data_IF_898190706618
#
_entry.id   IF_898190706618
#
_cell.length_a   1.000
_cell.length_b   1.000
_cell.length_c   1.000
_cell.angle_alpha   90.00
_cell.angle_beta   90.00
_cell.angle_gamma   90.00
#
_symmetry.space_group_name_H-M   'P 1'
#
loop_
_entity.id
_entity.type
_entity.pdbx_description
1 polymer ?
#
# COMPACT_ATOMS: atom_id res chain seq x y z
N UNK A 1 24.76 19.61 -5.43
CA UNK A 1 23.47 19.36 -5.89
C UNK A 1 21.78 20.09 -5.89
N UNK A 2 20.84 19.72 -6.42
CA UNK A 2 19.58 20.68 -6.08
C UNK A 2 18.66 19.23 -5.42
N UNK A 3 17.69 19.47 -4.74
CA UNK A 3 17.24 18.55 -3.77
C UNK A 3 16.01 19.33 -4.32
N UNK A 4 14.95 18.37 -5.07
CA UNK A 4 13.45 19.24 -5.10
C UNK A 4 12.58 18.34 -3.90
N UNK A 5 12.02 19.16 -3.19
CA UNK A 5 10.44 19.06 -1.73
C UNK A 5 9.51 19.48 -1.84
N UNK A 6 8.58 18.50 -2.27
CA UNK A 6 7.09 19.47 -1.92
C UNK A 6 6.64 19.13 -0.62
N UNK A 7 6.58 20.26 0.20
CA UNK A 7 5.55 19.88 1.19
C UNK A 7 3.78 20.29 0.88
N UNK A 8 2.98 19.27 1.93
CA UNK A 8 1.57 19.72 1.30
C UNK A 8 1.05 19.01 2.57
N UNK A 9 -0.38 19.31 2.69
CA UNK A 9 -0.76 18.81 3.53
C UNK A 9 -1.85 17.78 2.95
N UNK A 10 -2.20 17.48 1.33
CA UNK A 10 -2.60 16.70 0.81
C UNK A 10 -1.62 15.22 0.67
N UNK A 11 -2.65 14.42 1.08
CA UNK A 11 -2.03 12.81 1.53
C UNK A 11 -2.73 12.05 -0.32
N UNK A 12 -1.34 12.16 -1.18
CA UNK A 12 -1.26 11.87 -2.55
C UNK A 12 -0.05 11.26 -2.91
N UNK A 13 0.74 10.29 -2.00
CA UNK A 13 2.44 10.26 -2.25
C UNK A 13 2.72 10.07 -3.77
N UNK A 14 1.79 8.98 -4.26
CA UNK A 14 2.12 8.61 -5.74
C UNK A 14 1.82 9.94 -6.79
N UNK A 15 0.95 10.61 -7.04
CA UNK A 15 0.95 11.59 -7.38
C UNK A 15 2.21 12.84 -7.24
N UNK A 16 2.21 13.17 -6.67
CA UNK A 16 3.69 14.02 -5.76
C UNK A 16 5.03 13.54 -6.47
N UNK A 17 5.01 11.86 -6.00
CA UNK A 17 6.28 11.42 -6.90
C UNK A 17 6.21 11.79 -8.37
N UNK A 18 5.59 11.18 -8.86
CA UNK A 18 4.80 11.76 -10.40
C UNK A 18 5.62 13.23 -10.84
N UNK A 19 4.76 13.98 -9.78
CA UNK A 19 4.73 15.33 -10.28
C UNK A 19 6.36 15.95 -10.32
N UNK A 20 7.33 15.32 -8.66
CA UNK A 20 8.84 15.38 -8.77
C UNK A 20 9.55 15.14 -9.87
N UNK A 21 9.26 14.18 -10.47
CA UNK A 21 9.55 13.58 -11.45
C UNK A 21 9.41 14.43 -12.98
N UNK A 22 8.33 15.07 -13.18
CA UNK A 22 8.03 15.64 -13.99
C UNK A 22 8.63 17.13 -13.99
N UNK A 23 8.90 17.65 -12.82
CA UNK A 23 9.70 18.63 -12.58
C UNK A 23 11.24 18.97 -12.75
N UNK A 24 11.88 17.88 -12.95
CA UNK A 24 13.15 17.66 -13.15
C UNK A 24 13.93 18.61 -14.43
N UNK A 25 13.39 18.03 -15.14
CA UNK A 25 13.63 18.98 -16.82
C UNK A 25 12.71 20.24 -16.34
N UNK A 26 11.75 20.45 -16.38
CA UNK A 26 11.60 22.04 -15.74
C UNK A 26 12.74 22.85 -14.65
N UNK A 27 12.89 22.12 -14.11
CA UNK A 27 14.29 23.28 -13.01
C UNK A 27 15.60 23.50 -13.58
N UNK A 28 16.02 22.18 -14.74
CA UNK A 28 17.15 22.67 -15.51
C UNK A 28 16.83 23.62 -16.51
N UNK A 29 16.19 23.53 -17.08
CA UNK A 29 15.89 24.30 -18.35
C UNK A 29 15.49 26.18 -18.18
N UNK A 30 14.68 26.49 -16.79
CA UNK A 30 14.23 27.49 -17.28
C UNK A 30 15.18 28.63 -16.37
N UNK A 31 15.07 29.39 -16.39
CA UNK A 31 15.57 30.78 -15.39
C UNK A 31 14.82 30.67 -13.90
N UNK A 32 15.74 31.71 -12.97
CA UNK A 32 15.29 31.70 -11.84
C UNK A 32 13.36 32.28 -11.51
N UNK A 33 13.38 33.31 -12.50
CA UNK A 33 11.98 33.61 -12.45
C UNK A 33 10.97 32.99 -13.50
N UNK A 34 11.22 32.08 -14.14
CA UNK A 34 10.79 31.24 -14.66
C UNK A 34 9.78 30.02 -13.86
N UNK A 35 11.08 29.36 -13.14
CA UNK A 35 10.81 28.77 -12.03
C UNK A 35 10.25 29.35 -11.13
N UNK A 36 10.37 30.10 -10.75
CA UNK A 36 9.20 30.91 -9.82
C UNK A 36 7.62 30.87 -10.40
N UNK A 37 7.22 31.32 -11.09
CA UNK A 37 6.01 31.70 -11.64
C UNK A 37 5.55 30.23 -11.70
N UNK A 38 6.00 29.21 -12.18
CA UNK A 38 5.76 27.54 -12.18
C UNK A 38 5.89 27.06 -10.88
N UNK A 39 6.60 27.42 -9.75
CA UNK A 39 6.00 27.13 -8.50
C UNK A 39 5.24 27.53 -7.60
N UNK A 40 4.80 29.01 -8.20
CA UNK A 40 3.35 30.21 -7.46
C UNK A 40 2.26 29.34 -7.98
N UNK A 41 2.37 29.00 -9.66
CA UNK A 41 1.37 28.42 -10.00
C UNK A 41 0.96 27.15 -9.51
N UNK A 42 1.71 26.06 -9.39
CA UNK A 42 1.67 24.81 -8.74
C UNK A 42 0.92 24.85 -7.69
N UNK A 43 1.53 26.12 -6.91
CA UNK A 43 1.28 25.95 -5.31
C UNK A 43 -0.83 26.50 -5.09
N UNK A 44 -0.91 27.39 -6.32
CA UNK A 44 -1.91 27.89 -6.03
C UNK A 44 -3.56 26.80 -6.73
N UNK A 45 -2.99 25.22 -6.45
CA UNK A 45 -4.17 24.51 -7.87
C UNK A 45 -4.08 23.31 -6.53
N UNK A 46 -5.41 23.19 -6.58
CA UNK A 46 -6.01 22.36 -5.50
C UNK A 46 -5.24 20.84 -6.23
N UNK A 47 -5.42 19.86 -4.98
CA UNK A 47 -4.81 18.47 -5.74
C UNK A 47 -5.82 17.95 -6.22
N UNK A 48 -5.65 17.28 -7.24
CA UNK A 48 -6.55 16.76 -8.38
C UNK A 48 -7.65 15.92 -7.33
N UNK A 49 -8.72 15.87 -8.50
CA UNK A 49 -9.72 14.71 -7.92
C UNK A 49 -8.67 13.24 -8.42
N UNK A 50 -9.03 12.18 -7.56
CA UNK A 50 -8.59 10.64 -7.96
C UNK A 50 -9.09 10.48 -9.86
N UNK A 51 -7.60 10.31 -10.69
CA UNK A 51 -8.08 9.98 -11.65
C UNK A 51 -8.31 10.81 -12.84
N UNK A 52 -7.65 12.16 -12.09
CA UNK A 52 -8.49 13.52 -13.04
C UNK A 52 -6.63 14.23 -13.38
N UNK A 53 -5.88 14.55 -14.77
CA UNK A 53 -5.18 15.12 -15.02
C UNK A 53 -4.88 16.56 -14.04
N UNK A 54 -3.65 16.55 -13.74
CA UNK A 54 -3.15 18.19 -13.47
C UNK A 54 -2.39 18.46 -14.35
N UNK A 55 -2.88 19.87 -15.22
CA UNK A 55 -1.85 20.85 -16.54
C UNK A 55 -1.31 21.63 -16.12
N UNK A 56 -0.16 22.06 -16.10
CA UNK A 56 0.42 23.58 -15.49
C UNK A 56 1.23 23.83 -16.73
N UNK A 57 0.59 25.08 -16.82
CA UNK A 57 1.55 25.91 -17.80
C UNK A 57 1.76 27.08 -17.40
N UNK A 58 3.36 27.06 -17.52
CA UNK A 58 4.16 28.60 -18.02
C UNK A 58 4.43 29.02 -19.49
N UNK A 59 3.29 30.15 -20.00
CA UNK A 59 4.08 30.91 -21.24
C UNK A 59 5.13 32.07 -20.90
N UNK A 60 5.89 31.56 -21.72
CA UNK A 60 7.50 32.21 -21.51
C UNK A 60 7.57 33.11 -22.69
N UNK A 61 7.73 34.34 -23.19
CA UNK A 61 8.44 35.22 -24.44
C UNK A 61 10.06 35.26 -24.30
N UNK A 62 10.10 34.17 -25.19
CA UNK A 62 11.97 33.97 -25.60
C UNK A 62 12.60 32.90 -24.79
N UNK A 63 11.50 31.89 -24.10
CA UNK A 63 12.34 30.44 -23.72
C UNK A 63 11.44 29.34 -23.97
N UNK A 64 10.19 29.81 -24.20
CA UNK A 64 9.60 28.32 -25.23
C UNK A 64 8.16 28.14 -23.91
N UNK A 65 7.56 27.68 -24.09
CA UNK A 65 6.02 26.95 -23.21
C UNK A 65 6.61 25.91 -22.21
N UNK A 66 6.42 26.00 -21.14
CA UNK A 66 7.22 24.84 -20.26
C UNK A 66 5.36 24.44 -19.93
N UNK A 67 4.60 23.00 -20.45
CA UNK A 67 3.75 22.52 -19.87
C UNK A 67 4.43 21.21 -18.94
N UNK A 68 3.98 20.99 -17.80
CA UNK A 68 3.69 19.50 -17.28
C UNK A 68 2.82 19.23 -16.96
N UNK A 69 2.81 17.69 -17.45
CA UNK A 69 1.20 17.44 -17.39
C UNK A 69 1.20 16.27 -16.55
N UNK A 70 0.43 15.90 -15.09
CA UNK A 70 0.89 14.67 -14.02
C UNK A 70 -0.85 14.40 -13.84
N UNK A 71 -1.05 13.24 -13.71
CA UNK A 71 -2.36 12.43 -13.47
C UNK A 71 -2.52 11.93 -12.27
N UNK A 72 -3.41 12.29 -11.36
CA UNK A 72 -3.01 11.55 -9.83
C UNK A 72 -4.07 10.33 -10.22
N UNK A 73 -3.31 9.13 -10.01
CA UNK A 73 -4.07 7.88 -10.02
C UNK A 73 -5.12 7.70 -9.00
N UNK A 74 -6.16 6.61 -9.45
CA UNK A 74 -7.45 6.23 -8.37
C UNK A 74 -6.92 5.93 -7.62
N UNK A 75 -6.48 4.75 -6.96
CA UNK A 75 -5.83 4.70 -5.79
C UNK A 75 -4.83 5.06 -5.42
N UNK A 76 -4.20 5.35 -4.45
CA UNK A 76 -2.54 5.08 -4.11
C UNK A 76 -1.91 3.75 -4.20
N UNK A 77 -2.09 3.17 -5.21
CA UNK A 77 -1.49 1.89 -5.30
C UNK A 77 0.46 2.21 -5.10
N UNK A 78 1.05 2.01 -4.60
CA UNK A 78 2.69 2.14 -4.61
C UNK A 78 2.69 1.48 -6.04
N UNK A 79 2.76 1.90 -6.61
CA UNK A 79 2.99 1.63 -8.39
C UNK A 79 4.70 1.79 -8.66
N UNK A 80 5.26 2.48 -7.74
CA UNK A 80 6.71 2.91 -7.73
C UNK A 80 7.42 2.41 -6.42
N UNK A 81 6.59 1.56 -5.30
CA UNK A 81 7.61 0.71 -4.95
C UNK A 81 8.05 -0.34 -5.56
N UNK A 82 9.31 -0.29 -4.66
CA UNK A 82 10.12 -1.64 -5.80
C UNK A 82 9.94 -2.92 -4.97
N UNK A 83 9.18 -4.14 -4.97
CA UNK A 83 9.14 -5.07 -3.60
C UNK A 83 10.21 -5.88 -4.21
N UNK A 84 10.69 -6.59 -5.05
CA UNK A 84 11.67 -7.34 -5.32
C UNK A 84 12.31 -7.09 -4.75
N UNK A 85 13.37 -6.11 -4.73
CA UNK A 85 14.22 -6.21 -4.14
C UNK A 85 14.15 -6.59 -2.39
N UNK A 86 12.91 -5.64 -2.03
CA UNK A 86 12.71 -6.77 -0.25
C UNK A 86 12.37 -8.00 -0.73
N UNK A 87 11.89 -8.90 -1.10
CA UNK A 87 11.48 -10.25 -1.55
C UNK A 87 13.00 -10.62 -1.56
N UNK A 88 14.09 -9.97 -2.07
CA UNK A 88 14.98 -10.60 -2.14
C UNK A 88 16.15 -10.61 -1.00
N UNK A 89 16.00 -9.51 -0.30
CA UNK A 89 16.79 -9.23 1.09
C UNK A 89 16.05 -10.30 2.33
N UNK A 90 14.74 -10.48 2.02
CA UNK A 90 14.55 -11.15 3.37
C UNK A 90 14.14 -12.40 3.06
N UNK A 91 13.96 -13.24 3.51
CA UNK A 91 13.14 -14.52 4.01
C UNK A 91 11.32 -14.33 4.00
N UNK A 92 11.18 -15.01 3.42
CA UNK A 92 9.17 -14.81 3.20
C UNK A 92 8.34 -14.82 4.71
N UNK A 93 9.03 -15.33 5.21
CA UNK A 93 8.58 -15.98 6.59
C UNK A 93 9.06 -14.47 7.91
N UNK A 94 10.11 -13.44 7.40
CA UNK A 94 10.17 -12.44 8.03
C UNK A 94 9.24 -11.20 7.74
N UNK A 95 9.20 -11.15 6.15
CA UNK A 95 8.33 -10.31 5.84
C UNK A 95 6.94 -10.56 5.81
N UNK A 96 6.30 -11.55 6.00
CA UNK A 96 5.10 -12.09 6.66
C UNK A 96 4.77 -11.95 8.39
N UNK A 97 6.24 -12.29 9.10
CA UNK A 97 5.96 -11.42 10.17
C UNK A 97 5.60 -10.09 10.67
N UNK A 98 6.79 -8.97 9.32
CA UNK A 98 6.63 -7.83 9.37
C UNK A 98 5.44 -7.19 9.26
N UNK A 99 4.55 -7.86 7.78
CA UNK A 99 3.30 -7.38 7.31
C UNK A 99 2.72 -8.05 8.46
N UNK A 100 2.30 -9.12 9.02
CA UNK A 100 1.49 -9.58 10.21
C UNK A 100 1.54 -8.52 11.65
N UNK A 101 2.52 -8.04 12.11
CA UNK A 101 2.89 -7.18 13.04
C UNK A 101 1.96 -5.73 12.99
N UNK A 102 2.26 -5.23 11.58
CA UNK A 102 1.89 -3.90 10.80
C UNK A 102 0.06 -4.01 10.55
N UNK A 103 -0.11 -5.39 10.36
CA UNK A 103 -1.96 -5.55 10.68
C UNK A 103 -2.68 -5.75 11.66
N UNK A 104 -1.75 -6.14 12.97
CA UNK A 104 -2.43 -5.49 14.39
C UNK A 104 -1.53 -4.27 14.95
N UNK A 105 -1.67 -3.70 13.86
CA UNK A 105 -1.45 -2.23 14.38
C UNK A 105 -0.60 -2.35 15.65
N UNK A 106 0.46 -2.36 15.57
CA UNK A 106 2.15 -2.88 16.34
C UNK A 106 3.31 -1.84 15.73
N UNK A 107 4.57 -2.04 16.76
CA UNK A 107 5.52 -1.60 16.44
C UNK A 107 6.41 -2.05 15.53
N UNK A 108 6.59 -1.64 14.57
CA UNK A 108 8.16 -1.82 13.48
C UNK A 108 8.74 -1.19 13.72
N UNK A 109 10.30 -1.67 13.34
CA UNK A 109 11.75 -0.66 13.41
C UNK A 109 11.91 -1.73 11.87
N UNK A 110 12.29 -0.83 10.88
CA UNK A 110 13.49 -1.06 9.70
C UNK A 110 14.73 -0.82 9.77
N UNK A 111 16.07 -1.70 9.88
CA UNK A 111 16.99 -0.89 10.15
C UNK A 111 17.57 -1.43 8.35
N UNK A 112 18.56 -0.67 8.17
CA UNK A 112 18.95 -0.38 7.31
C UNK A 112 20.65 0.84 6.92
N UNK A 113 21.83 0.89 6.36
CA UNK A 113 22.64 1.45 6.54
C UNK A 113 22.28 2.24 5.71
N UNK A 114 21.79 2.44 4.18
CA UNK A 114 21.55 3.18 3.35
C UNK A 114 20.34 3.79 3.74
N UNK A 115 20.24 5.29 3.73
CA UNK A 115 19.08 5.66 4.27
C UNK A 115 18.16 6.04 2.93
N UNK A 116 18.50 5.53 1.44
CA UNK A 116 18.16 5.78 0.48
C UNK A 116 17.46 4.35 0.87
N UNK A 117 18.09 3.68 0.71
CA UNK A 117 17.01 2.00 0.57
C UNK A 117 16.28 1.85 1.43
N UNK A 118 16.69 2.05 2.45
CA UNK A 118 15.69 2.30 4.00
C UNK A 118 14.71 3.15 3.62
N UNK A 119 14.61 4.58 3.05
CA UNK A 119 13.01 4.76 2.83
C UNK A 119 12.57 3.77 1.32
N UNK A 120 13.30 3.28 0.46
CA UNK A 120 12.16 2.27 -0.25
C UNK A 120 11.80 1.11 0.20
N UNK A 121 12.60 0.89 1.38
CA UNK A 121 11.92 -0.16 2.11
C UNK A 121 10.87 -0.17 3.10
N UNK A 122 10.92 1.01 3.56
CA UNK A 122 9.56 1.07 4.99
C UNK A 122 8.06 1.65 3.40
N UNK A 123 8.53 2.25 2.67
CA UNK A 123 7.29 2.32 1.82
C UNK A 123 6.84 0.97 0.78
N UNK A 124 7.86 0.68 0.47
CA UNK A 124 7.71 -1.42 0.18
C UNK A 124 7.05 -1.74 1.16
N UNK A 125 7.27 -2.15 2.21
CA UNK A 125 6.29 -2.90 3.24
C UNK A 125 5.08 -2.27 3.48
N UNK A 126 4.97 -1.03 3.72
CA UNK A 126 3.50 -0.53 3.61
C UNK A 126 2.55 -0.55 2.77
N UNK A 127 3.30 -0.74 1.61
CA UNK A 127 2.57 -1.14 0.40
C UNK A 127 2.14 -2.36 0.17
N UNK A 128 2.50 -3.18 0.97
CA UNK A 128 1.63 -4.85 1.01
C UNK A 128 0.54 -4.73 1.80
N UNK A 129 0.08 -3.53 2.51
CA UNK A 129 -0.77 -3.34 3.34
C UNK A 129 -1.95 -3.08 2.67
N UNK A 130 -1.97 -2.35 1.26
CA UNK A 130 -3.06 -2.91 0.25
C UNK A 130 -4.30 -3.60 0.25
N UNK A 131 -5.43 -3.30 0.60
CA UNK A 131 -5.99 -1.70 0.61
C UNK A 131 -6.16 -0.44 1.41
N UNK A 132 -5.36 -1.25 2.53
CA UNK A 132 -5.02 -0.52 3.72
C UNK A 132 -3.84 1.00 3.79
N UNK A 133 -4.31 1.30 4.76
CA UNK A 133 -3.41 2.96 4.60
C UNK A 133 -3.16 3.16 6.33
N UNK A 134 -1.56 3.05 5.97
CA UNK A 134 -1.38 3.07 7.73
C UNK A 134 -2.12 4.16 8.71
N UNK A 135 -2.36 4.40 9.50
CA UNK A 135 -2.78 5.18 10.27
C UNK A 135 -2.47 6.19 11.41
N UNK A 136 -0.75 5.23 11.73
CA UNK A 136 0.11 5.74 12.63
C UNK A 136 1.49 6.40 12.43
N UNK A 137 2.18 6.93 13.35
CA UNK A 137 3.35 7.35 13.02
C UNK A 137 4.11 6.36 11.95
N UNK A 138 4.72 7.13 10.93
CA UNK A 138 5.89 7.00 9.61
C UNK A 138 6.85 7.48 9.61
N UNK A 139 7.54 7.14 9.77
CA UNK A 139 8.97 7.96 9.55
C UNK A 139 9.89 7.04 8.41
N UNK A 140 9.62 7.53 7.69
CA UNK A 140 10.67 6.07 6.73
C UNK A 140 12.50 6.34 7.13
N UNK A 141 13.06 7.61 7.11
CA UNK A 141 14.20 7.91 7.72
C UNK A 141 14.26 8.49 8.84
N UNK A 142 14.73 7.75 10.11
CA UNK A 142 14.28 8.72 11.53
C UNK A 142 15.66 9.62 11.51
N UNK A 143 15.70 10.86 11.83
CA UNK A 143 16.32 11.68 11.41
C UNK A 143 17.59 11.17 12.80
N UNK A 144 18.46 11.63 13.58
CA UNK A 144 19.21 11.60 15.21
C UNK A 144 18.73 12.68 15.92
N UNK A 145 17.85 13.91 15.24
CA UNK A 145 16.95 14.21 16.09
C UNK A 145 15.23 14.02 16.58
N UNK A 146 15.15 13.34 15.93
CA UNK A 146 13.80 12.15 15.85
C UNK A 146 14.18 11.01 16.66
N UNK A 147 15.24 10.82 17.12
CA UNK A 147 15.82 9.40 17.68
C UNK A 147 14.57 8.88 18.72
N UNK A 148 13.72 9.89 19.51
CA UNK A 148 12.80 9.61 20.61
C UNK A 148 11.67 9.55 20.31
N UNK A 149 11.22 9.15 18.88
CA UNK A 149 10.19 8.53 18.55
C UNK A 149 10.37 7.27 18.57
N UNK A 150 11.46 6.76 18.70
CA UNK A 150 11.43 4.86 19.31
C UNK A 150 10.95 4.25 20.30
N UNK A 151 11.37 5.49 21.47
CA UNK A 151 10.25 5.22 22.43
C UNK A 151 8.85 5.38 22.74
N UNK A 152 7.86 5.67 21.84
CA UNK A 152 7.03 5.69 21.88
C UNK A 152 6.44 4.21 22.19
N UNK A 153 5.31 4.36 22.91
CA UNK A 153 4.04 3.13 22.90
C UNK A 153 2.90 2.80 22.06
N UNK A 154 3.10 4.06 20.89
CA UNK A 154 1.91 3.87 20.36
C UNK A 154 2.42 3.07 19.17
N UNK A 155 1.45 2.20 18.23
CA UNK A 155 2.24 1.89 16.91
C UNK A 155 2.89 2.72 16.67
N UNK A 156 3.74 2.16 15.24
CA UNK A 156 4.50 3.00 14.51
C UNK A 156 5.40 1.73 13.59
N UNK A 157 5.69 2.62 12.22
CA UNK A 157 6.58 2.20 11.59
C UNK A 157 8.02 3.14 11.16
N UNK A 158 8.99 2.30 11.69
CA UNK A 158 10.15 3.18 11.71
C UNK A 158 11.15 3.22 10.78
N UNK A 159 11.83 3.50 10.18
CA UNK A 159 12.94 3.64 9.44
C UNK A 159 13.87 4.09 10.30
N UNK A 160 15.24 3.18 10.72
CA UNK A 160 15.97 3.48 11.94
C UNK A 160 17.63 2.93 11.26
N UNK A 161 18.10 4.29 10.67
CA UNK A 161 19.86 4.40 10.09
C UNK A 161 20.30 3.39 10.68
N UNK A 162 21.69 2.44 10.44
CA UNK A 162 22.03 1.56 11.20
C UNK A 162 23.10 2.02 12.37
N UNK A 163 23.05 3.24 12.20
CA UNK A 163 24.07 4.19 12.76
C UNK A 163 23.38 4.94 14.27
N UNK A 164 22.77 4.82 14.32
CA UNK A 164 21.32 5.34 15.41
C UNK A 164 21.16 3.69 16.23
N UNK A 165 21.22 2.56 15.55
CA UNK A 165 20.40 1.82 16.19
C UNK A 165 20.50 1.05 17.53
N UNK A 166 22.05 1.38 18.02
CA UNK A 166 22.31 1.28 19.62
C UNK A 166 21.68 2.29 20.50
N UNK A 167 21.36 3.60 19.68
CA UNK A 167 20.73 4.54 20.73
C UNK A 167 19.43 4.15 20.62
N UNK A 168 18.89 3.72 19.40
CA UNK A 168 17.06 3.19 19.85
C UNK A 168 17.00 2.23 19.98
N UNK A 169 17.76 0.90 20.37
CA UNK A 169 17.63 -0.26 21.42
C UNK A 169 17.71 0.25 22.93
N UNK A 170 18.74 1.27 22.90
CA UNK A 170 18.63 1.86 24.45
C UNK A 170 17.32 2.47 24.98
N UNK A 171 16.82 3.48 24.31
CA UNK A 171 15.56 3.51 24.92
C UNK A 171 14.20 2.98 24.42
N UNK A 172 14.06 1.97 23.33
CA UNK A 172 13.15 1.00 23.05
C UNK A 172 12.53 0.92 24.78
N UNK A 173 11.05 1.12 24.88
CA UNK A 173 10.11 -0.13 26.00
C UNK A 173 9.31 -0.81 25.69
N UNK A 174 8.75 -1.99 25.94
CA UNK A 174 8.53 -2.96 25.71
C UNK A 174 8.69 -3.66 24.36
N UNK A 175 7.62 -4.63 23.62
CA UNK A 175 7.42 -5.13 22.14
C UNK A 175 7.89 -4.47 21.32
N UNK A 176 8.86 -4.29 19.96
CA UNK A 176 9.09 -3.84 19.24
C UNK A 176 9.63 -4.91 18.33
N UNK A 177 9.00 -5.36 16.68
CA UNK A 177 9.83 -6.16 15.83
C UNK A 177 10.79 -5.02 15.19
N UNK A 178 11.72 -5.41 15.53
CA UNK A 178 13.33 -4.79 15.18
C UNK A 178 13.67 -6.27 14.12
N UNK A 179 13.77 -5.71 12.43
CA UNK A 179 14.34 -5.91 11.47
C UNK A 179 15.75 -5.42 10.42
N UNK A 180 17.10 -6.00 10.83
CA UNK A 180 17.94 -5.43 10.00
C UNK A 180 17.85 -5.89 8.46
N UNK A 181 17.37 -5.13 7.60
CA UNK A 181 17.32 -5.35 6.34
C UNK A 181 18.71 -5.21 5.35
N UNK A 182 19.74 -5.18 6.27
CA UNK A 182 20.96 -5.10 4.96
C UNK A 182 21.68 -6.64 5.63
N UNK A 183 21.30 -7.25 6.70
CA UNK A 183 21.60 -9.00 7.21
C UNK A 183 19.93 -9.71 6.79
N UNK A 184 19.02 -9.24 6.58
CA UNK A 184 17.89 -9.79 6.47
C UNK A 184 17.73 -10.65 7.71
N UNK A 185 17.44 -10.01 9.01
CA UNK A 185 17.70 -11.01 10.36
C UNK A 185 16.42 -10.14 11.25
N UNK A 186 16.43 -10.81 12.10
CA UNK A 186 15.85 -10.19 13.02
C UNK A 186 16.43 -9.45 14.14
N UNK A 187 16.22 -8.50 15.13
CA UNK A 187 17.37 -8.14 16.06
C UNK A 187 16.68 -8.20 17.43
N UNK A 188 14.81 -8.09 17.04
CA UNK A 188 13.98 -8.30 18.23
C UNK A 188 12.70 -9.14 17.45
N UNK A 189 12.05 -9.74 17.94
CA UNK A 189 10.60 -10.63 18.01
C UNK A 189 9.79 -9.95 18.13
N UNK A 190 9.80 -8.59 19.00
CA UNK A 190 8.65 -7.74 19.02
C UNK A 190 7.46 -8.87 20.37
N UNK A 191 6.52 -8.67 19.86
CA UNK A 191 5.16 -9.33 20.33
C UNK A 191 4.93 -11.03 19.41
N UNK A 192 4.62 -11.88 19.91
CA UNK A 192 4.07 -12.77 18.94
C UNK A 192 3.06 -12.67 18.31
N UNK A 193 2.99 -12.51 16.64
CA UNK A 193 2.28 -11.85 15.64
C UNK A 193 2.03 -13.34 14.62
N UNK A 194 2.97 -14.39 14.98
CA UNK A 194 3.08 -15.43 14.11
C UNK A 194 2.19 -16.09 13.72
N UNK A 195 0.76 -16.03 14.48
CA UNK A 195 -0.82 -16.29 13.80
C UNK A 195 -1.49 -15.88 13.61
N UNK A 196 -1.23 -14.61 12.91
CA UNK A 196 -2.59 -13.45 12.80
C UNK A 196 -2.99 -14.01 11.27
N UNK A 197 -2.04 -14.33 10.42
CA UNK A 197 -2.78 -14.83 9.23
C UNK A 197 -3.35 -16.21 8.92
N UNK A 198 -4.74 -16.24 8.09
CA UNK A 198 -5.34 -17.60 7.83
C UNK A 198 -4.07 -18.45 7.72
N UNK A 199 -4.01 -19.60 8.02
CA UNK A 199 -2.79 -20.53 7.50
C UNK A 199 -2.78 -20.99 6.27
N UNK A 200 -4.40 -20.77 5.27
CA UNK A 200 -4.47 -21.48 4.30
C UNK A 200 -4.35 -20.05 3.46
N UNK A 201 -4.52 -19.20 3.60
CA UNK A 201 -4.43 -18.13 3.24
C UNK A 201 -2.82 -17.48 3.09
N UNK A 202 -1.75 -17.62 4.61
CA UNK A 202 -0.54 -17.82 4.20
C UNK A 202 0.64 -18.87 3.67
N UNK A 203 -0.44 -19.89 3.12
CA UNK A 203 0.65 -21.15 2.34
C UNK A 203 0.53 -20.67 1.47
N UNK A 204 -0.94 -20.28 0.83
CA UNK A 204 -0.90 -19.18 -0.58
C UNK A 204 0.10 -18.46 -1.17
N UNK A 205 0.00 -17.38 -0.17
CA UNK A 205 0.84 -16.18 -0.41
C UNK A 205 2.06 -16.52 -0.42
N UNK A 206 2.51 -17.26 0.97
CA UNK A 206 4.06 -18.26 0.53
C UNK A 206 4.51 -18.72 -0.80
N UNK A 207 3.75 -19.68 -1.21
CA UNK A 207 4.26 -20.06 -2.63
C UNK A 207 4.03 -19.02 -3.60
N UNK A 208 2.98 -18.13 -3.86
CA UNK A 208 3.26 -17.07 -4.26
C UNK A 208 4.37 -16.21 -4.51
N UNK A 209 5.14 -15.63 -3.72
CA UNK A 209 5.86 -15.17 -3.50
C UNK A 209 6.93 -15.81 -3.43
N UNK A 210 7.22 -17.22 -2.79
CA UNK A 210 8.43 -18.11 -3.65
C UNK A 210 8.19 -18.27 -4.47
N UNK A 211 7.18 -18.30 -5.89
CA UNK A 211 7.57 -18.18 -7.62
C UNK A 211 7.92 -16.93 -7.95
N UNK A 212 7.43 -15.83 -7.28
CA UNK A 212 7.96 -14.60 -7.72
C UNK A 212 9.56 -14.11 -7.61
N UNK A 213 10.36 -14.90 -5.96
CA UNK A 213 11.52 -14.81 -5.41
C UNK A 213 12.61 -15.83 -6.54
N UNK A 214 11.57 -16.82 -7.42
CA UNK A 214 12.55 -17.51 -8.00
C UNK A 214 12.29 -17.10 -9.28
N UNK A 215 11.56 -16.12 -9.68
CA UNK A 215 11.76 -15.64 -10.84
C UNK A 215 12.42 -14.97 -11.54
N UNK A 216 12.94 -15.39 -13.09
CA UNK A 216 14.05 -14.64 -13.69
C UNK A 216 13.59 -13.42 -15.00
N UNK A 217 13.00 -12.66 -14.16
CA UNK A 217 12.39 -11.28 -15.21
C UNK A 217 13.13 -10.66 -15.13
N UNK A 218 14.28 -10.11 -16.51
CA UNK A 218 15.11 -9.14 -15.89
C UNK A 218 14.31 -7.83 -15.85
N UNK A 219 13.69 -7.50 -16.15
CA UNK A 219 12.79 -6.05 -15.37
C UNK A 219 12.69 -5.63 -14.45
N UNK A 220 12.72 -6.56 -13.69
CA UNK A 220 11.83 -6.87 -12.23
C UNK A 220 9.91 -6.48 -11.96
N UNK A 221 9.85 -5.71 -13.00
CA UNK A 221 8.59 -5.47 -13.37
C UNK A 221 7.34 -6.47 -12.85
N UNK A 222 8.05 -7.47 -13.16
CA UNK A 222 6.82 -8.50 -13.52
C UNK A 222 6.71 -9.31 -12.24
N UNK A 223 7.99 -9.62 -11.11
CA UNK A 223 7.82 -9.68 -9.77
C UNK A 223 7.63 -8.80 -8.73
N UNK A 224 7.36 -7.39 -9.14
CA UNK A 224 6.74 -6.54 -8.34
C UNK A 224 5.03 -6.66 -8.38
N UNK A 225 4.72 -6.78 -9.96
CA UNK A 225 2.97 -7.13 -9.99
C UNK A 225 2.85 -8.21 -9.26
N UNK A 226 3.74 -9.39 -9.70
CA UNK A 226 2.82 -10.53 -8.79
C UNK A 226 2.69 -10.62 -7.93
N UNK A 227 3.90 -9.68 -6.49
CA UNK A 227 3.91 -9.68 -5.11
C UNK A 227 2.90 -8.67 -4.67
N UNK A 228 2.56 -7.79 -5.42
CA UNK A 228 1.44 -6.80 -5.54
C UNK A 228 0.16 -7.94 -5.53
N UNK A 229 0.01 -8.90 -6.21
CA UNK A 229 -1.09 -9.43 -6.68
C UNK A 229 -1.55 -10.18 -5.84
N UNK A 230 -0.75 -10.48 -5.21
CA UNK A 230 -0.27 -12.01 -3.88
C UNK A 230 -1.06 -11.47 -3.19
N UNK A 231 -0.42 -10.03 -2.33
CA UNK A 231 -1.53 -9.58 -1.70
C UNK A 231 -3.02 -9.10 -1.53
N UNK A 232 -3.27 -8.36 -2.91
CA UNK A 232 -4.39 -7.59 -3.05
C UNK A 232 -5.29 -9.34 -3.02
N UNK A 233 -4.52 -10.13 -3.51
CA UNK A 233 -6.23 -11.30 -3.33
C UNK A 233 -6.34 -11.87 -2.21
N UNK A 234 -4.93 -11.85 -1.52
CA UNK A 234 -5.44 -12.32 0.18
C UNK A 234 -6.32 -11.44 0.40
N UNK A 235 -6.83 -10.27 0.52
CA UNK A 235 -7.41 -9.37 1.01
C UNK A 235 -8.49 -9.07 0.67
N UNK A 236 -8.51 -8.93 -1.16
CA UNK A 236 -10.07 -9.87 -1.85
C UNK A 236 -10.33 -11.12 -1.22
N UNK A 237 -10.18 -12.35 -0.51
CA UNK A 237 -10.81 -13.16 -0.07
C UNK A 237 -11.22 -13.03 0.93
N UNK A 238 -10.39 -12.39 1.82
CA UNK A 238 -10.94 -11.89 3.46
C UNK A 238 -11.82 -10.25 3.15
N UNK A 239 -12.16 -9.38 2.54
CA UNK A 239 -12.50 -8.52 2.58
C UNK A 239 -13.86 -8.54 1.02
N UNK A 240 -13.36 -8.72 0.27
CA UNK A 240 -14.22 -8.44 -1.33
C UNK A 240 -15.76 -8.05 -1.10
N UNK A 241 -16.52 -9.04 0.15
CA UNK A 241 -17.96 -8.83 0.24
C UNK A 241 -17.58 -7.48 1.24
N UNK A 242 -17.20 -6.62 1.77
CA UNK A 242 -16.96 -5.87 2.94
C UNK A 242 -18.49 -4.58 2.28
N UNK A 243 -18.50 -4.47 0.85
CA UNK A 243 -19.47 -3.12 -0.03
C UNK A 243 -21.34 -4.19 0.38
N UNK A 244 -21.14 -5.65 0.89
CA UNK A 244 -22.52 -6.04 0.65
C UNK A 244 -23.02 -5.91 1.94
N UNK A 245 -21.96 -5.61 2.96
CA UNK A 245 -22.42 -5.42 4.39
C UNK A 245 -22.86 -3.88 4.88
N UNK A 246 -22.32 -2.51 4.15
CA UNK A 246 -22.76 -1.46 4.31
C UNK A 246 -24.14 -0.94 3.75
N UNK A 247 -24.50 -0.22 4.73
CA UNK A 247 -25.86 0.02 4.51
C UNK A 247 -25.62 1.97 4.60
N UNK A 248 -26.29 2.76 3.46
CA UNK A 248 -26.62 4.26 3.15
C UNK A 248 -27.77 4.34 4.07
N UNK A 249 -27.55 5.18 5.52
CA UNK A 249 -28.87 5.87 6.25
C UNK A 249 -29.32 7.12 5.44
N UNK A 250 -30.77 7.24 5.91
CA UNK A 250 -31.18 8.42 5.23
C UNK A 250 -30.89 9.82 5.88
N UNK A 251 -29.75 10.08 7.03
CA UNK A 251 -29.57 11.11 7.70
C UNK A 251 -27.99 11.31 7.00
N UNK A 252 -27.84 10.75 5.77
CA UNK A 252 -26.48 10.66 5.25
C UNK A 252 -24.93 10.43 5.71
N UNK A 253 -25.50 9.00 6.95
CA UNK A 253 -24.12 8.56 7.84
C UNK A 253 -24.69 7.04 6.65
N UNK A 254 -23.68 6.22 7.46
CA UNK A 254 -23.52 4.99 6.86
C UNK A 254 -24.03 4.01 8.01
N UNK A 255 -24.28 2.40 8.18
CA UNK A 255 -24.71 1.31 8.71
C UNK A 255 -23.60 0.33 8.26
N UNK A 256 -22.37 -0.32 9.39
CA UNK A 256 -21.87 -1.84 8.83
C UNK A 256 -22.28 -3.07 9.72
N UNK A 257 -22.95 -3.51 8.81
CA UNK A 257 -23.24 -5.13 9.21
C UNK A 257 -22.35 -6.11 10.09
N UNK A 258 -21.43 -5.25 10.84
CA UNK A 258 -20.14 -6.38 11.05
C UNK A 258 -20.18 -7.40 11.49
N UNK A 259 -21.64 -8.10 12.79
CA UNK A 259 -21.24 -9.49 12.33
C UNK A 259 -22.39 -10.49 11.26
N UNK A 260 -22.46 -10.00 10.57
CA UNK A 260 -22.87 -10.18 9.22
C UNK A 260 -21.85 -10.52 8.10
N UNK A 261 -20.93 -9.52 8.44
CA UNK A 261 -19.69 -9.52 7.55
C UNK A 261 -18.37 -10.66 8.08
N UNK A 262 -18.32 -10.21 9.53
CA UNK A 262 -17.26 -11.52 10.40
C UNK A 262 -17.80 -13.11 10.12
N UNK A 263 -19.19 -13.28 9.88
CA UNK A 263 -19.79 -14.75 9.52
C UNK A 263 -19.52 -15.06 8.30
N UNK A 264 -19.82 -14.14 7.16
CA UNK A 264 -20.07 -14.48 5.81
C UNK A 264 -19.09 -15.45 5.03
N UNK A 265 -17.20 -15.05 5.93
CA UNK A 265 -16.53 -15.90 5.26
C UNK A 265 -16.82 -17.62 5.22
N UNK A 266 -16.76 -18.82 5.10
CA UNK A 266 -16.78 -20.02 5.09
C UNK A 266 -15.69 -20.41 5.64
N UNK A 267 -14.28 -20.35 5.91
CA UNK A 267 -13.30 -20.62 6.78
C UNK A 267 -13.18 -19.76 7.94
N UNK A 268 -13.46 -21.07 9.03
CA UNK A 268 -12.97 -20.62 10.64
C UNK A 268 -11.77 -19.64 10.75
N UNK A 269 -10.48 -19.96 10.28
CA UNK A 269 -9.28 -18.99 10.15
C UNK A 269 -9.49 -17.51 9.67
N UNK A 270 -10.33 -17.41 8.82
CA UNK A 270 -10.85 -15.90 8.42
C UNK A 270 -11.77 -15.38 9.30
N UNK A 271 -12.82 -15.92 10.28
CA UNK A 271 -13.52 -15.55 10.57
C UNK A 271 -12.60 -15.12 11.91
N UNK A 272 -11.88 -15.62 12.19
CA UNK A 272 -10.58 -15.54 13.61
C UNK A 272 -9.88 -14.25 13.58
N UNK A 273 -9.43 -14.16 12.17
CA UNK A 273 -8.60 -12.92 11.80
C UNK A 273 -10.04 -11.80 11.88
N UNK A 274 -11.14 -11.69 11.12
CA UNK A 274 -11.61 -10.99 11.22
C UNK A 274 -12.20 -10.23 12.80
N UNK A 275 -12.34 -11.42 13.83
CA UNK A 275 -12.88 -10.88 14.97
C UNK A 275 -11.89 -9.60 15.61
N UNK A 276 -10.47 -9.68 15.37
CA UNK A 276 -9.58 -8.44 16.03
C UNK A 276 -9.64 -7.70 15.06
N UNK A 277 -8.87 -7.69 13.46
CA UNK A 277 -9.08 -6.72 12.46
C UNK A 277 -9.48 -5.85 12.05
N UNK A 278 -11.32 -6.11 12.42
CA UNK A 278 -12.20 -5.21 12.13
C UNK A 278 -11.94 -4.00 13.03
N UNK A 279 -11.32 -4.28 14.28
CA UNK A 279 -11.26 -3.29 15.32
C UNK A 279 -10.27 -2.22 15.31
N UNK A 280 -9.50 -2.43 14.26
CA UNK A 280 -8.24 -1.54 13.57
C UNK A 280 -8.69 -0.30 13.12
N UNK A 281 -7.66 0.80 13.78
CA UNK A 281 -7.79 2.05 12.87
C UNK A 281 -7.71 1.56 11.54
N UNK A 282 -6.86 1.21 10.54
CA UNK A 282 -6.65 0.71 9.59
C UNK A 282 -7.96 0.23 8.91
N UNK A 283 -8.59 -0.76 9.61
CA UNK A 283 -10.11 -1.27 9.10
C UNK A 283 -11.31 -0.26 9.15
N UNK A 284 -10.98 0.83 10.00
CA UNK A 284 -11.97 1.66 10.08
C UNK A 284 -11.89 3.02 9.00
N UNK A 285 -10.69 3.08 8.48
CA UNK A 285 -10.53 3.96 7.49
C UNK A 285 -10.83 3.63 6.62
N UNK A 286 -10.61 2.28 5.89
CA UNK A 286 -10.82 1.27 4.71
C UNK A 286 -12.49 1.43 5.16
N UNK A 287 -12.88 0.94 5.87
CA UNK A 287 -14.70 1.14 5.68
C UNK A 287 -15.29 2.10 5.90
N UNK A 288 -14.94 3.56 6.04
CA UNK A 288 -15.33 4.97 5.60
C UNK A 288 -14.98 4.79 4.55
N UNK A 289 -13.90 4.75 3.88
CA UNK A 289 -13.97 5.02 2.43
C UNK A 289 -14.31 4.52 1.11
N UNK A 290 -15.08 2.63 1.89
CA UNK A 290 -15.91 1.60 0.96
C UNK A 290 -16.97 2.73 1.40
N UNK A 291 -17.66 3.17 2.36
CA UNK A 291 -18.96 3.80 2.47
C UNK A 291 -19.07 5.12 1.40
N UNK A 292 -17.93 5.60 1.47
CA UNK A 292 -17.92 7.02 0.36
C UNK A 292 -18.29 6.65 -0.65
N UNK A 293 -17.71 5.20 -1.21
CA UNK A 293 -17.78 4.88 -2.64
C UNK A 293 -19.16 4.24 -3.04
N UNK A 294 -19.52 3.74 -1.83
CA UNK A 294 -20.68 3.02 -1.61
C UNK A 294 -22.08 4.31 -2.24
N UNK A 295 -21.86 5.21 -1.30
CA UNK A 295 -22.66 6.60 -1.88
C UNK A 295 -22.57 7.34 -2.84
N UNK A 296 -21.00 6.98 -3.34
CA UNK A 296 -20.93 7.61 -4.91
C UNK A 296 -22.10 6.74 -6.39
N UNK A 297 -21.57 5.35 -5.84
CA UNK A 297 -22.59 4.68 -6.92
C UNK A 297 -23.74 4.78 -6.72
N UNK A 298 -24.44 4.85 -5.86
CA UNK A 298 -26.09 5.39 -5.57
C UNK A 298 -26.65 6.28 -6.09
N UNK A 299 -25.68 7.50 -6.02
CA UNK A 299 -25.79 8.69 -6.46
C UNK A 299 -25.68 9.21 -7.79
N UNK A 300 -24.54 7.97 -8.48
CA UNK A 300 -24.54 8.15 -10.12
C UNK A 300 -25.31 7.20 -11.00
N UNK A 301 -26.27 8.05 -12.04
CA UNK A 301 -26.77 7.31 -13.27
C UNK A 301 -25.83 6.48 -13.60
N UNK A 302 -24.51 6.84 -14.20
CA UNK A 302 -23.35 6.14 -15.18
C UNK A 302 -22.78 5.44 -14.00
N UNK A 303 -23.33 4.73 -12.66
CA UNK A 303 -22.14 3.84 -11.93
C UNK A 303 -20.97 3.12 -12.24
N UNK A 304 -21.69 2.34 -13.04
CA UNK A 304 -20.32 1.65 -14.28
C UNK A 304 -19.05 2.03 -15.10
N UNK A 305 -19.81 3.21 -15.30
CA UNK A 305 -18.76 3.72 -15.77
C UNK A 305 -17.41 5.19 -15.04
N UNK A 306 -18.19 4.75 -13.51
CA UNK A 306 -17.17 5.54 -12.20
C UNK A 306 -15.89 4.36 -12.69
N UNK A 307 -14.78 5.17 -12.22
CA UNK A 307 -13.27 4.20 -12.47
C UNK A 307 -13.19 3.49 -10.83
N UNK A 308 -12.79 2.42 -10.81
CA UNK A 308 -12.61 1.59 -10.21
C UNK A 308 -10.88 1.15 -9.61
N UNK A 309 -10.64 1.36 -8.43
CA UNK A 309 -9.05 1.29 -7.82
C UNK A 309 -9.00 -0.20 -7.88
N UNK A 310 -7.59 -0.89 -7.91
CA UNK A 310 -7.34 -2.28 -8.56
C UNK A 310 -8.28 -3.20 -7.20
N UNK A 311 -8.36 -2.92 -6.05
CA UNK A 311 -9.14 -3.57 -5.11
C UNK A 311 -10.75 -4.02 -5.52
N UNK A 312 -10.77 -3.24 -5.71
CA UNK A 312 -12.37 -3.02 -6.29
C UNK A 312 -12.29 -3.97 -7.48
N UNK A 313 -12.01 -4.07 -9.10
CA UNK A 313 -11.57 -4.22 -9.37
C UNK A 313 -11.34 -5.82 -9.44
N UNK A 314 -10.43 -5.96 -8.44
CA UNK A 314 -10.22 -7.45 -8.15
C UNK A 314 -11.50 -8.49 -7.48
N UNK A 315 -12.04 -7.19 -6.48
CA UNK A 315 -13.31 -7.77 -5.36
C UNK A 315 -14.27 -8.41 -6.43
N UNK A 316 -14.70 -7.50 -7.73
CA UNK A 316 -15.97 -7.77 -8.90
C UNK A 316 -15.63 -9.07 -9.27
N UNK A 317 -14.47 -9.12 -9.33
CA UNK A 317 -13.83 -10.34 -10.63
C UNK A 317 -14.13 -11.74 -9.69
N UNK A 318 -13.70 -11.49 -8.28
CA UNK A 318 -13.35 -12.44 -7.54
C UNK A 318 -14.92 -12.75 -7.02
N UNK A 319 -16.13 -11.78 -7.24
CA UNK A 319 -17.50 -11.96 -6.40
C UNK A 319 -18.00 -12.55 -8.16
N UNK A 320 -17.49 -12.42 -9.35
CA UNK A 320 -18.40 -12.75 -10.41
C UNK A 320 -17.97 -14.05 -10.44
N UNK A 321 -16.60 -14.77 -10.40
CA UNK A 321 -15.58 -16.08 -10.40
C UNK A 321 -16.56 -16.85 -9.35
N UNK A 322 -17.16 -16.64 -8.45
CA UNK A 322 -18.24 -17.47 -7.38
C UNK A 322 -19.14 -17.54 -7.44
N UNK A 323 -19.96 -16.21 -8.20
CA UNK A 323 -21.10 -16.79 -8.77
C UNK A 323 -21.03 -17.62 -10.08
N UNK A 324 -20.26 -17.30 -10.87
CA UNK A 324 -20.18 -18.16 -12.41
C UNK A 324 -19.93 -19.80 -11.92
N UNK A 325 -19.03 -19.87 -11.03
CA UNK A 325 -18.63 -21.56 -10.65
C UNK A 325 -19.84 -21.96 -9.81
N UNK A 326 -20.81 -21.51 -9.65
CA UNK A 326 -21.87 -22.61 -8.71
C UNK A 326 -21.05 -22.99 -7.68
N UNK A 327 -20.31 -23.12 -7.15
CA UNK A 327 -18.84 -23.59 -6.26
C UNK A 327 -18.88 -23.16 -5.08
N UNK A 328 -18.84 -23.61 -4.03
CA UNK A 328 -17.81 -23.53 -2.65
C UNK A 328 -16.93 -22.81 -2.79
N UNK A 329 -16.68 -21.65 -1.80
CA UNK A 329 -15.15 -21.02 -1.80
C UNK A 329 -13.93 -22.35 -1.70
N UNK A 330 -14.39 -23.59 -1.22
CA UNK A 330 -13.39 -24.69 -1.14
C UNK A 330 -13.09 -25.37 -2.44
N UNK A 331 -13.52 -24.75 -4.05
CA UNK A 331 -13.33 -25.25 -5.15
C UNK A 331 -12.49 -24.24 -5.84
N UNK A 332 -12.31 -23.22 -5.62
CA UNK A 332 -12.07 -21.88 -5.69
C UNK A 332 -10.44 -21.54 -5.57
N UNK A 333 -10.25 -22.51 -4.13
CA UNK A 333 -9.14 -22.67 -3.89
C UNK A 333 -8.08 -23.93 -4.62
N UNK A 334 -9.01 -25.20 -5.34
CA UNK A 334 -8.31 -25.80 -5.96
C UNK A 334 -7.85 -25.07 -7.40
N UNK A 335 -8.51 -23.88 -8.11
CA UNK A 335 -8.23 -23.54 -9.25
C UNK A 335 -6.48 -22.43 -8.91
N UNK A 336 -6.68 -22.25 -7.64
CA UNK A 336 -5.58 -21.39 -7.23
C UNK A 336 -3.82 -22.05 -7.39
N UNK A 337 -4.54 -24.00 -7.63
CA UNK A 337 -2.92 -24.46 -8.14
C UNK A 337 -2.47 -24.12 -9.21
N UNK A 338 -3.15 -23.89 -10.40
CA UNK A 338 -2.97 -23.41 -11.68
C UNK A 338 -2.64 -21.93 -11.71
N UNK A 339 -2.59 -20.87 -10.91
CA UNK A 339 -2.19 -19.53 -10.37
C UNK A 339 -1.05 -19.31 -11.09
N UNK A 340 0.01 -20.02 -11.17
CA UNK A 340 1.74 -20.28 -11.09
C UNK A 340 1.51 -20.33 -13.05
N UNK A 341 0.36 -20.88 -13.36
CA UNK A 341 0.45 -21.41 -15.27
C UNK A 341 -0.13 -20.12 -15.65
N UNK A 342 -1.48 -19.39 -14.90
CA UNK A 342 -1.88 -18.26 -15.12
C UNK A 342 -1.28 -16.77 -15.55
N UNK A 343 -0.14 -16.74 -14.78
CA UNK A 343 0.80 -15.68 -14.57
C UNK A 343 1.70 -16.07 -15.32
N UNK A 344 2.19 -17.03 -15.93
CA UNK A 344 2.79 -17.31 -17.16
C UNK A 344 2.46 -16.86 -18.71
N UNK A 345 0.86 -16.56 -18.61
CA UNK A 345 0.37 -16.43 -19.73
C UNK A 345 0.26 -14.55 -19.42
N UNK A 346 0.45 -13.99 -18.48
CA UNK A 346 0.52 -12.51 -18.41
C UNK A 346 1.57 -11.95 -19.33
N UNK A 347 2.44 -12.58 -19.94
CA UNK A 347 2.99 -12.19 -21.43
C UNK A 347 1.97 -11.39 -22.41
N UNK A 348 0.37 -11.51 -22.16
CA UNK A 348 -0.37 -11.01 -23.00
C UNK A 348 -0.96 -10.28 -23.35
N UNK A 349 -0.11 -9.44 -21.79
CA UNK A 349 -0.68 -7.62 -21.98
C UNK A 349 0.16 -7.04 -21.84
N UNK A 350 1.02 -6.91 -22.70
CA UNK A 350 2.08 -6.28 -23.26
C UNK A 350 1.59 -5.39 -24.53
#
# INVERSE_FOLDING_TARGET
>A
PVVLCIATSGCAPAFYCKLLHHLENPVRRLSEEGWTILLNNLAQQSLPSPGCKAVYQKHSVGQGDVTVVTERPLDDRFEWAKLTPLLGALDIDILLRIVSTLLSEKRVMLVCADCQQLYQWVEAVESLLYPFKWTFTKIPVVPKSLIIQCSSMEPYLLGVPSSLIHTALDIISGPVLVVDLDHGSLLSDGEDVHTVLPNKLQRALCTALSLAKNMTDPTERVRDMMITEAFVRMFVEILGHCDSHISLLSNGTYAFQKEAFMRMPSSRGVQMFLQWFVETQMFELFLSERAQRVRQLQRTPHHHLLPKGVFERRANEYQLDCEQSGMSLKEVSKRMRNFGEKLRNLKMFQ
#
